data_IF_650628865853
#
_entry.id   IF_650628865853
#
_cell.length_a   1.000
_cell.length_b   1.000
_cell.length_c   1.000
_cell.angle_alpha   90.00
_cell.angle_beta   90.00
_cell.angle_gamma   90.00
#
_symmetry.space_group_name_H-M   'P 1'
#
loop_
_entity.id
_entity.type
_entity.pdbx_description
1 polymer ?
#
# COMPACT_ATOMS: atom_id res chain seq x y z
N UNK A 1 -21.87 -0.44 -9.45
CA UNK A 1 -20.52 -1.25 -8.40
C UNK A 1 -20.06 0.15 -7.99
N UNK A 2 -20.19 -0.25 -6.33
CA UNK A 2 -19.78 0.48 -4.97
C UNK A 2 -18.67 0.89 -5.19
N UNK A 3 -18.13 2.35 -5.44
CA UNK A 3 -16.86 3.17 -4.71
C UNK A 3 -16.40 2.77 -3.96
N UNK A 4 -15.41 2.33 -3.07
CA UNK A 4 -14.92 2.77 -1.88
C UNK A 4 -14.39 4.04 -1.30
N UNK A 5 -14.79 4.31 -0.16
CA UNK A 5 -13.99 6.00 0.13
C UNK A 5 -12.80 5.41 0.56
N UNK A 6 -12.09 6.64 0.64
CA UNK A 6 -10.53 7.05 1.40
C UNK A 6 -10.62 5.84 2.55
N UNK A 7 -11.53 6.12 3.33
CA UNK A 7 -10.90 5.05 5.00
C UNK A 7 -11.37 4.21 4.59
N UNK A 8 -12.41 3.78 3.90
CA UNK A 8 -12.21 2.38 3.59
C UNK A 8 -11.14 1.97 3.08
N UNK A 9 -11.05 2.36 1.93
CA UNK A 9 -9.13 1.75 1.03
C UNK A 9 -8.51 2.22 2.15
N UNK A 10 -8.13 3.06 3.48
CA UNK A 10 -7.04 3.07 4.18
C UNK A 10 -6.86 1.90 5.34
N UNK A 11 -8.47 1.21 5.33
CA UNK A 11 -8.66 0.41 6.61
C UNK A 11 -8.28 -1.19 5.84
N UNK A 12 -8.84 -1.11 4.62
CA UNK A 12 -8.28 -2.19 4.32
C UNK A 12 -6.58 -2.73 3.89
N UNK A 13 -5.72 -1.62 3.94
CA UNK A 13 -4.25 -1.23 3.55
C UNK A 13 -3.78 -1.83 4.99
N UNK A 14 -4.53 -0.85 5.87
CA UNK A 14 -4.48 -1.69 7.34
C UNK A 14 -4.01 -3.22 7.65
N UNK A 15 -5.50 -3.67 7.39
CA UNK A 15 -5.51 -5.19 7.44
C UNK A 15 -4.50 -5.85 6.13
N UNK A 16 -4.40 -5.70 5.53
CA UNK A 16 -2.99 -6.47 4.38
C UNK A 16 -1.72 -5.82 5.04
N UNK A 17 -1.19 -5.02 5.70
CA UNK A 17 -0.31 -4.80 6.12
C UNK A 17 -0.19 -5.80 7.35
N UNK A 18 -1.33 -5.58 8.56
CA UNK A 18 -1.32 -6.63 9.70
C UNK A 18 -0.95 -7.83 9.20
N UNK A 19 -1.99 -8.27 8.14
CA UNK A 19 -1.97 -9.71 7.80
C UNK A 19 -0.03 -9.79 7.55
N UNK A 20 0.76 -9.77 6.67
CA UNK A 20 1.83 -9.21 6.24
C UNK A 20 3.14 -9.21 7.79
N UNK A 21 2.67 -8.85 8.30
CA UNK A 21 3.32 -8.66 9.59
C UNK A 21 3.27 -10.13 10.56
N UNK A 22 2.17 -10.37 10.67
CA UNK A 22 1.39 -11.84 11.43
C UNK A 22 2.47 -12.76 10.68
N UNK A 23 2.70 -12.92 9.35
CA UNK A 23 2.83 -13.73 8.51
C UNK A 23 4.76 -13.65 8.76
N UNK A 24 5.03 -12.48 9.35
CA UNK A 24 6.57 -12.68 9.55
C UNK A 24 7.47 -12.03 8.39
N UNK A 25 6.55 -11.17 7.53
CA UNK A 25 7.03 -10.76 5.79
C UNK A 25 7.53 -9.50 5.87
N UNK A 26 7.05 -8.68 7.08
CA UNK A 26 7.66 -6.93 6.88
C UNK A 26 8.59 -7.09 8.35
N UNK A 27 9.44 -7.98 8.66
CA UNK A 27 9.92 -7.13 10.10
C UNK A 27 10.44 -5.59 10.35
N UNK A 28 10.35 -5.61 11.45
CA UNK A 28 10.41 -4.26 12.12
C UNK A 28 9.76 -3.36 11.19
N UNK A 29 10.10 -2.45 10.32
CA UNK A 29 9.59 -1.04 9.57
C UNK A 29 10.17 -1.22 8.10
N UNK A 30 9.92 -2.36 7.76
CA UNK A 30 10.38 -2.79 6.21
C UNK A 30 9.01 -3.40 5.70
N UNK A 31 8.82 -3.24 4.32
CA UNK A 31 7.54 -3.22 3.91
C UNK A 31 6.89 -2.02 3.05
N UNK A 32 6.11 -1.87 2.18
CA UNK A 32 5.41 -0.75 2.01
C UNK A 32 4.31 -1.06 1.21
N UNK A 33 3.16 -0.36 1.20
CA UNK A 33 1.86 -0.46 0.68
C UNK A 33 1.47 0.58 0.48
N UNK A 34 0.31 0.67 -1.12
CA UNK A 34 -0.46 1.71 -1.23
C UNK A 34 -1.50 1.21 -2.00
N UNK A 35 -2.19 2.32 -2.30
CA UNK A 35 -3.78 1.53 -2.67
C UNK A 35 -3.82 2.88 -3.32
N UNK A 36 -4.44 2.38 -4.64
CA UNK A 36 -5.12 3.92 -5.48
C UNK A 36 -6.25 4.23 -5.39
N UNK A 37 -6.34 6.19 -4.96
CA UNK A 37 -7.80 6.52 -4.60
C UNK A 37 -8.42 6.71 -6.04
N UNK A 38 -7.74 7.03 -6.85
CA UNK A 38 -8.32 7.59 -8.06
C UNK A 38 -7.38 7.60 -9.19
N UNK A 39 -7.61 7.90 -10.55
CA UNK A 39 -6.63 8.55 -11.78
C UNK A 39 -5.61 9.52 -11.48
N UNK A 40 -5.42 9.99 -9.97
CA UNK A 40 -4.64 11.11 -9.85
C UNK A 40 -4.07 10.42 -8.63
N UNK A 41 -4.24 9.85 -7.33
CA UNK A 41 -4.21 10.36 -6.47
C UNK A 41 -4.05 8.42 -5.83
N UNK A 42 -2.58 8.08 -5.38
CA UNK A 42 -2.66 7.26 -4.28
C UNK A 42 -2.20 7.49 -2.64
N UNK A 43 -2.90 6.39 -1.84
CA UNK A 43 -2.52 6.60 -0.27
C UNK A 43 -0.97 5.36 -0.34
N UNK A 44 -0.33 6.14 0.25
CA UNK A 44 1.27 4.97 0.37
C UNK A 44 1.55 5.38 1.61
N UNK A 45 2.36 4.23 2.68
CA UNK A 45 2.48 4.22 3.98
C UNK A 45 3.94 5.28 3.63
N UNK A 46 3.64 6.38 4.84
CA UNK A 46 5.50 7.20 5.36
C UNK A 46 6.28 5.82 5.71
N UNK A 47 7.32 6.42 5.51
CA UNK A 47 8.67 5.98 5.60
C UNK A 47 9.08 5.76 6.76
N UNK A 48 9.43 4.43 7.29
CA UNK A 48 10.13 3.89 8.58
C UNK A 48 8.57 3.61 9.77
N UNK A 49 7.41 3.33 9.52
CA UNK A 49 6.29 2.99 10.29
C UNK A 49 6.34 1.50 10.35
N UNK A 50 6.20 1.01 11.27
CA UNK A 50 5.42 -0.39 11.84
C UNK A 50 4.10 -0.61 11.60
N UNK A 51 4.26 -1.85 10.53
CA UNK A 51 3.38 -2.49 9.57
C UNK A 51 2.40 -3.16 10.69
N UNK A 52 2.32 -3.24 11.91
CA UNK A 52 1.72 -4.25 12.73
C UNK A 52 0.56 -3.40 12.40
N UNK A 53 1.09 -2.39 13.13
CA UNK A 53 -0.06 -1.12 13.99
C UNK A 53 0.04 0.40 13.15
N UNK A 54 -0.34 0.40 11.78
CA UNK A 54 -0.85 1.48 11.12
C UNK A 54 -1.48 1.86 11.53
N UNK A 55 -1.60 3.39 11.35
CA UNK A 55 -3.18 4.26 11.58
C UNK A 55 -3.10 4.92 10.42
N UNK A 56 -4.37 5.30 9.96
CA UNK A 56 -4.87 6.69 9.33
C UNK A 56 -4.03 7.54 8.59
N UNK A 57 -3.38 8.02 10.13
CA UNK A 57 -1.78 9.38 9.85
C UNK A 57 -0.73 8.79 9.37
N UNK A 58 -0.68 7.19 8.66
CA UNK A 58 0.50 6.33 8.47
C UNK A 58 0.48 6.68 7.14
N UNK A 59 -0.31 7.14 6.50
CA UNK A 59 -0.73 7.12 4.69
C UNK A 59 -0.40 8.55 4.77
N UNK A 60 0.01 8.75 3.67
CA UNK A 60 0.43 9.92 2.83
C UNK A 60 -0.37 9.73 1.48
N UNK A 61 -0.97 11.10 0.61
CA UNK A 61 -1.49 11.32 -0.60
C UNK A 61 -0.85 11.53 -1.39
N UNK A 62 -0.16 11.13 -2.90
CA UNK A 62 0.88 10.79 -3.57
C UNK A 62 0.25 11.53 -4.61
N UNK A 63 0.56 12.56 -5.46
CA UNK A 63 -0.16 12.70 -7.05
C UNK A 63 0.82 12.18 -7.68
N UNK A 64 0.31 11.96 -9.58
CA UNK A 64 0.94 11.02 -10.62
C UNK A 64 2.24 10.96 -11.05
N UNK A 65 3.25 12.14 -10.09
CA UNK A 65 4.73 12.23 -10.11
C UNK A 65 5.18 11.44 -8.96
N UNK A 66 4.33 11.07 -7.76
CA UNK A 66 4.88 10.61 -6.99
C UNK A 66 5.44 11.16 -5.96
N UNK A 67 4.48 12.64 -6.04
CA UNK A 67 5.18 13.91 -4.64
C UNK A 67 3.89 13.92 -3.67
N UNK A 68 4.57 13.64 -2.77
CA UNK A 68 3.39 13.82 -1.52
C UNK A 68 2.49 15.18 -1.22
N UNK A 69 1.57 14.71 -1.13
CA UNK A 69 0.34 16.07 -0.75
C UNK A 69 0.70 16.69 0.05
N UNK A 70 1.00 16.57 1.18
CA UNK A 70 1.67 17.12 2.53
C UNK A 70 3.06 16.67 2.33
N UNK A 71 4.12 17.82 2.57
CA UNK A 71 6.00 18.00 2.20
C UNK A 71 6.34 17.90 3.84
N UNK A 72 5.70 17.89 5.04
CA UNK A 72 5.68 17.77 6.35
C UNK A 72 6.35 16.33 6.39
N UNK A 73 6.16 15.09 5.60
CA UNK A 73 5.95 13.68 5.64
C UNK A 73 6.78 13.39 4.65
N UNK A 74 7.91 12.08 4.22
CA UNK A 74 8.12 11.55 3.66
C UNK A 74 7.94 10.29 3.20
N UNK A 75 7.38 10.27 1.99
CA UNK A 75 6.68 8.53 1.59
C UNK A 75 7.61 7.73 1.29
N UNK A 76 7.47 6.41 1.40
CA UNK A 76 7.84 5.13 1.49
C UNK A 76 9.42 5.63 -0.02
N UNK A 77 10.70 4.72 0.74
CA UNK A 77 11.62 5.09 -0.59
C UNK A 77 11.47 4.29 -1.65
N UNK A 78 10.42 3.42 -1.83
CA UNK A 78 10.20 2.50 -3.10
C UNK A 78 8.37 3.28 -4.03
N UNK A 79 8.33 4.53 -3.33
CA UNK A 79 7.43 5.02 -4.15
C UNK A 79 7.06 5.06 -6.08
N UNK A 80 8.59 5.31 -6.47
CA UNK A 80 8.77 4.94 -7.89
C UNK A 80 8.43 3.84 -8.66
N UNK A 81 8.57 3.03 -7.32
CA UNK A 81 8.23 1.18 -7.64
C UNK A 81 6.74 1.16 -8.05
N UNK A 82 6.05 1.64 -6.81
CA UNK A 82 4.30 1.97 -6.77
C UNK A 82 4.10 2.27 -7.76
N UNK A 83 4.57 3.53 -8.43
CA UNK A 83 4.13 4.49 -9.76
C UNK A 83 4.10 3.55 -10.83
N UNK A 84 4.91 3.03 -10.65
CA UNK A 84 5.55 2.19 -12.08
C UNK A 84 4.50 0.92 -12.37
N UNK A 85 4.40 0.40 -11.15
CA UNK A 85 3.35 -0.60 -11.14
C UNK A 85 1.91 -0.34 -11.46
N UNK A 86 1.71 0.77 -11.06
CA UNK A 86 0.03 1.59 -11.27
C UNK A 86 -0.29 2.03 -12.97
N UNK A 87 1.08 2.37 -13.29
CA UNK A 87 0.99 2.81 -15.01
C UNK A 87 0.85 1.57 -15.72
N UNK A 88 1.40 0.45 -15.64
CA UNK A 88 1.78 -0.75 -16.46
C UNK A 88 0.48 -1.81 -15.72
N UNK A 89 0.33 -1.72 -14.80
CA UNK A 89 -1.10 -2.43 -14.54
C UNK A 89 -2.63 -1.60 -14.00
N UNK A 90 -2.86 -1.06 -15.31
CA UNK A 90 -4.42 -0.19 -15.23
C UNK A 90 -5.31 -0.76 -13.98
N UNK A 91 -5.85 -2.05 -13.60
CA UNK A 91 -6.68 -2.80 -12.78
C UNK A 91 -6.10 -2.95 -11.50
N UNK A 92 -4.76 -2.67 -11.01
CA UNK A 92 -4.46 -3.01 -9.86
C UNK A 92 -4.44 -1.69 -8.90
N UNK A 93 -5.21 -1.85 -7.73
CA UNK A 93 -5.78 -1.17 -6.50
C UNK A 93 -5.30 -0.93 -5.72
N UNK A 94 -4.27 -1.90 -5.39
CA UNK A 94 -3.54 -2.33 -4.06
C UNK A 94 -2.04 -3.17 -4.50
N UNK A 95 -0.90 -2.50 -3.93
CA UNK A 95 0.46 -3.04 -3.61
C UNK A 95 1.24 -3.15 -2.20
N UNK A 96 1.49 -4.05 -2.49
CA UNK A 96 2.24 -4.92 -1.23
C UNK A 96 3.41 -5.47 -1.51
N UNK A 97 4.31 -4.46 -0.94
CA UNK A 97 5.72 -4.76 -1.56
C UNK A 97 6.69 -5.14 0.28
N UNK A 98 6.96 -6.44 -0.07
CA UNK A 98 7.95 -6.98 1.20
C UNK A 98 8.99 -7.90 0.53
N UNK A 99 10.04 -8.45 1.68
CA UNK A 99 11.21 -9.05 1.02
C UNK A 99 11.17 -10.50 1.74
N UNK A 100 10.71 -11.38 1.11
CA UNK A 100 10.63 -12.88 1.75
C UNK A 100 10.66 -13.42 0.87
N UNK A 101 11.09 -15.01 0.97
CA UNK A 101 11.48 -16.19 0.18
C UNK A 101 9.83 -16.70 -0.22
N UNK A 102 8.74 -16.49 0.69
CA UNK A 102 7.00 -16.56 0.21
C UNK A 102 6.45 -15.32 -0.71
N UNK A 103 6.75 -14.47 -0.98
CA UNK A 103 6.58 -13.91 -1.73
C UNK A 103 5.70 -14.27 -2.37
N UNK A 104 5.64 -14.74 -3.91
CA UNK A 104 4.72 -15.47 -4.56
C UNK A 104 3.64 -16.01 -3.77
N UNK A 105 3.51 -16.83 -2.94
CA UNK A 105 2.51 -16.85 -2.17
C UNK A 105 1.23 -15.77 -1.80
N UNK A 106 2.31 -15.09 -1.41
CA UNK A 106 1.20 -13.94 -0.85
C UNK A 106 0.52 -12.91 -1.67
N UNK A 107 1.68 -13.04 -2.61
CA UNK A 107 0.87 -12.03 -3.88
C UNK A 107 -0.43 -12.74 -4.33
N UNK A 108 -0.31 -14.37 -4.50
CA UNK A 108 -1.52 -14.78 -5.16
C UNK A 108 -3.24 -14.32 -4.26
N UNK A 109 -2.29 -14.62 -2.42
CA UNK A 109 -3.42 -14.26 -1.40
C UNK A 109 -4.25 -12.43 -1.18
N UNK A 110 -3.09 -11.77 -2.04
CA UNK A 110 -3.21 -10.73 -2.06
C UNK A 110 -4.18 -10.27 -3.34
N UNK A 111 -3.97 -11.16 -4.48
CA UNK A 111 -5.07 -10.88 -5.47
C UNK A 111 -6.94 -11.18 -5.35
N UNK A 112 -6.49 -12.47 -4.22
CA UNK A 112 -7.54 -13.10 -4.15
C UNK A 112 -8.18 -11.94 -2.94
N UNK A 113 -7.77 -11.60 -2.30
CA UNK A 113 -8.39 -10.52 -1.32
C UNK A 113 -8.82 -9.11 -2.19
N UNK A 114 -8.25 -8.70 -2.78
CA UNK A 114 -8.71 -7.71 -3.97
C UNK A 114 -9.76 -7.81 -4.95
N UNK A 115 -10.15 -9.15 -5.01
CA UNK A 115 -10.95 -9.91 -5.91
C UNK A 115 -11.97 -9.83 -5.09
N UNK A 116 -12.38 -9.58 -3.76
CA UNK A 116 -13.40 -9.61 -2.96
C UNK A 116 -13.36 -8.60 -2.20
N UNK A 117 -12.77 -7.62 -2.39
CA UNK A 117 -13.28 -6.53 -2.11
C UNK A 117 -14.50 -5.61 -3.34
#
# INVERSE_FOLDING_TARGET
MTTLTKTQICENLIEIARFCAVKGLVPATSGNFSARLDAKETLITISGKDKANLQESDFLIINSLGLAKDKAFKPSAETALHMQIYRNFTKANYIAHFHSSSSAVLSKVLLDFQNNL
#
